data_IF_528889561530
#
_entry.id   IF_528889561530
#
_cell.length_a   1.000
_cell.length_b   1.000
_cell.length_c   1.000
_cell.angle_alpha   90.00
_cell.angle_beta   90.00
_cell.angle_gamma   90.00
#
_symmetry.space_group_name_H-M   'P 1'
#
loop_
_entity.id
_entity.type
_entity.pdbx_description
1 polymer ?
#
# COMPACT_ATOMS: atom_id res chain seq x y z
N UNK A 1 -32.76 15.48 42.31
CA UNK A 1 -31.89 14.16 42.43
C UNK A 1 -31.94 14.03 41.05
N UNK A 2 -32.72 14.74 39.81
CA UNK A 2 -32.56 14.14 38.04
C UNK A 2 -31.12 15.12 37.77
N UNK A 3 -30.95 16.42 38.37
CA UNK A 3 -29.89 16.71 37.48
C UNK A 3 -28.40 16.46 37.71
N UNK A 4 -27.92 15.34 39.12
CA UNK A 4 -26.80 15.06 39.24
C UNK A 4 -26.49 13.91 38.13
N UNK A 5 -27.63 13.49 37.49
CA UNK A 5 -27.64 12.17 37.29
C UNK A 5 -27.16 12.14 35.61
N UNK A 6 -28.18 13.40 35.22
CA UNK A 6 -27.41 14.47 33.88
C UNK A 6 -26.12 14.27 33.34
N UNK A 7 -25.67 15.09 34.60
CA UNK A 7 -24.19 16.11 34.64
C UNK A 7 -23.27 14.72 34.40
N UNK A 8 -23.46 13.50 35.62
CA UNK A 8 -22.70 12.59 35.26
C UNK A 8 -22.39 11.60 33.95
N UNK A 9 -23.51 11.60 33.11
CA UNK A 9 -23.63 10.96 32.01
C UNK A 9 -23.57 11.61 31.12
N UNK A 10 -22.75 13.16 30.94
CA UNK A 10 -22.95 14.02 30.33
C UNK A 10 -21.10 13.73 30.13
N UNK A 11 -20.61 13.73 31.56
CA UNK A 11 -19.24 13.66 31.75
C UNK A 11 -18.29 12.21 31.35
N UNK A 12 -19.35 11.29 31.22
CA UNK A 12 -19.16 10.03 30.50
C UNK A 12 -18.98 9.67 29.19
N UNK A 13 -19.77 10.57 28.81
CA UNK A 13 -20.12 10.70 27.20
C UNK A 13 -18.51 11.30 26.27
N UNK A 14 -18.81 12.48 27.20
CA UNK A 14 -17.49 13.17 26.69
C UNK A 14 -16.16 12.55 26.93
N UNK A 15 -15.88 11.90 27.76
CA UNK A 15 -14.99 11.18 28.17
C UNK A 15 -14.65 9.99 27.05
N UNK A 16 -16.05 9.21 26.72
CA UNK A 16 -16.05 8.57 25.20
C UNK A 16 -15.51 9.44 23.96
N UNK A 17 -15.89 10.62 23.67
CA UNK A 17 -15.59 10.88 22.44
C UNK A 17 -14.50 11.32 22.43
N UNK A 18 -13.77 11.88 24.11
CA UNK A 18 -11.96 12.35 24.04
C UNK A 18 -11.06 10.90 23.36
N UNK A 19 -11.59 9.47 23.76
CA UNK A 19 -11.38 8.62 23.93
C UNK A 19 -11.04 7.70 22.51
N UNK A 20 -11.96 8.51 21.52
CA UNK A 20 -12.29 7.98 19.92
C UNK A 20 -11.14 9.24 19.53
N UNK A 21 -11.43 10.49 19.98
CA UNK A 21 -10.36 11.29 19.37
C UNK A 21 -8.99 11.20 19.31
N UNK A 22 -8.62 10.06 20.44
CA UNK A 22 -7.46 9.40 20.78
C UNK A 22 -6.53 8.57 20.03
N UNK A 23 -8.27 7.74 19.08
CA UNK A 23 -8.00 6.83 18.77
C UNK A 23 -7.83 5.45 19.49
N UNK A 24 -8.34 5.80 21.08
CA UNK A 24 -8.74 4.79 22.25
C UNK A 24 -10.30 4.20 22.01
N UNK A 25 -10.46 3.53 21.09
CA UNK A 25 -11.74 2.74 21.43
C UNK A 25 -12.39 2.33 19.99
N UNK A 26 -13.76 2.02 19.61
CA UNK A 26 -14.42 1.88 18.25
C UNK A 26 -15.18 3.36 18.46
N UNK A 27 -14.73 3.82 17.02
CA UNK A 27 -15.91 5.01 17.10
C UNK A 27 -17.07 4.83 16.42
N UNK A 28 -17.76 5.66 16.95
CA UNK A 28 -19.85 4.86 17.17
C UNK A 28 -20.50 5.95 16.15
N UNK A 29 -20.47 6.18 14.87
CA UNK A 29 -21.20 7.67 14.08
C UNK A 29 -22.07 7.87 14.37
N UNK A 30 -23.06 6.56 14.95
CA UNK A 30 -24.79 6.93 15.59
C UNK A 30 -24.44 7.90 16.53
N UNK A 31 -23.77 7.81 17.50
CA UNK A 31 -23.54 8.75 18.83
C UNK A 31 -23.25 10.07 18.86
N UNK A 32 -22.50 10.11 17.48
CA UNK A 32 -21.64 11.48 17.10
C UNK A 32 -22.87 12.30 16.02
N UNK A 33 -24.10 11.24 15.77
CA UNK A 33 -25.30 12.26 14.96
C UNK A 33 -25.72 13.23 15.47
N UNK A 34 -26.02 13.76 16.69
CA UNK A 34 -26.15 14.88 17.58
C UNK A 34 -26.06 15.91 17.13
N UNK A 35 -26.50 16.99 17.32
CA UNK A 35 -26.32 18.72 17.42
C UNK A 35 -24.67 18.73 18.60
N UNK A 36 -25.23 18.10 19.66
CA UNK A 36 -24.09 17.85 20.41
C UNK A 36 -23.05 17.60 20.82
N UNK A 37 -23.31 16.37 19.80
CA UNK A 37 -22.03 15.23 19.24
C UNK A 37 -21.42 15.95 18.42
N UNK A 38 -21.55 16.55 17.37
CA UNK A 38 -20.92 17.39 16.48
C UNK A 38 -20.30 18.33 16.88
N UNK A 39 -20.87 19.01 18.23
CA UNK A 39 -20.12 20.23 18.40
C UNK A 39 -19.19 20.01 19.20
N UNK A 40 -19.54 18.91 20.45
CA UNK A 40 -18.02 18.45 20.97
C UNK A 40 -16.76 17.95 20.20
N UNK A 41 -16.98 17.52 19.16
CA UNK A 41 -16.16 16.28 18.44
C UNK A 41 -15.79 17.84 17.77
N UNK A 42 -16.33 18.68 17.10
CA UNK A 42 -15.65 19.68 16.25
C UNK A 42 -14.67 20.85 17.64
N UNK A 43 -15.17 20.96 18.92
CA UNK A 43 -14.49 21.72 19.63
C UNK A 43 -13.30 21.19 20.10
N UNK A 44 -12.84 19.68 20.25
CA UNK A 44 -11.73 18.57 20.68
C UNK A 44 -10.81 18.95 19.33
N UNK A 45 -11.17 18.70 17.97
CA UNK A 45 -10.68 18.91 17.23
C UNK A 45 -9.94 20.26 17.29
N UNK A 46 -10.87 21.66 17.69
CA UNK A 46 -10.07 22.88 17.66
C UNK A 46 -9.28 23.14 18.42
N UNK A 47 -9.53 22.50 19.95
CA UNK A 47 -8.08 22.46 20.98
C UNK A 47 -7.45 22.05 20.55
N UNK A 48 -7.24 20.81 20.34
CA UNK A 48 -5.94 19.78 19.44
C UNK A 48 -5.24 20.55 18.17
N UNK A 49 -5.94 21.26 17.38
CA UNK A 49 -5.04 22.01 16.63
C UNK A 49 -4.64 23.26 16.56
N UNK A 50 -5.33 24.35 17.55
CA UNK A 50 -4.55 25.27 18.58
C UNK A 50 -3.81 25.10 19.01
N UNK A 51 -3.69 23.93 20.11
CA UNK A 51 -2.45 23.11 20.56
C UNK A 51 -0.91 23.05 19.93
N UNK A 52 -1.20 22.39 18.61
CA UNK A 52 -0.40 22.09 17.37
C UNK A 52 0.34 23.52 16.74
N UNK A 53 -0.58 24.01 16.61
CA UNK A 53 -0.06 25.83 15.78
C UNK A 53 -1.27 25.98 15.76
N UNK A 54 -1.20 27.77 15.92
CA UNK A 54 -2.20 28.53 15.39
C UNK A 54 -2.89 28.50 14.18
N UNK A 55 -1.91 28.34 12.64
CA UNK A 55 -2.11 27.64 11.44
C UNK A 55 -3.13 27.67 11.12
N UNK A 56 -3.15 26.05 12.14
CA UNK A 56 -4.13 25.44 12.38
C UNK A 56 -5.90 25.42 12.95
N UNK A 57 -5.42 26.26 13.82
CA UNK A 57 -6.77 27.13 14.20
C UNK A 57 -7.50 27.69 13.17
N UNK A 58 -8.10 27.19 12.65
CA UNK A 58 -9.00 27.63 11.14
C UNK A 58 -10.70 27.21 12.16
N UNK A 59 -11.16 28.13 11.76
CA UNK A 59 -12.99 28.19 11.87
C UNK A 59 -13.29 27.95 10.54
N UNK A 60 -14.14 26.49 10.32
CA UNK A 60 -14.99 26.51 9.16
C UNK A 60 -15.91 27.45 9.10
N UNK A 61 -16.51 27.94 7.80
CA UNK A 61 -17.40 28.98 7.36
C UNK A 61 -18.92 27.64 8.04
N UNK A 62 -19.93 28.65 8.12
CA UNK A 62 -21.17 27.38 8.53
C UNK A 62 -21.47 26.57 7.87
N UNK A 63 -21.54 27.16 6.37
CA UNK A 63 -22.24 26.42 5.55
C UNK A 63 -20.49 25.22 4.65
N UNK A 64 -19.37 24.90 5.68
CA UNK A 64 -18.40 24.25 5.02
C UNK A 64 -18.97 23.14 4.89
N UNK A 65 -19.56 22.35 6.07
CA UNK A 65 -19.79 20.72 6.34
C UNK A 65 -21.03 20.32 5.12
N UNK A 66 -21.66 21.44 5.16
CA UNK A 66 -22.76 20.91 4.47
C UNK A 66 -22.53 20.88 2.86
N UNK A 67 -20.98 21.70 2.71
CA UNK A 67 -21.06 21.97 0.96
C UNK A 67 -20.12 20.28 0.83
N UNK A 68 -19.64 20.25 1.79
CA UNK A 68 -18.61 19.05 2.08
C UNK A 68 -19.53 17.90 1.92
N UNK A 69 -20.30 17.64 2.87
CA UNK A 69 -20.96 16.62 2.41
C UNK A 69 -21.57 16.38 1.12
N UNK A 70 -22.29 17.28 0.34
CA UNK A 70 -22.72 16.83 -0.58
C UNK A 70 -21.83 17.18 -2.11
N UNK A 71 -20.23 17.46 -1.91
CA UNK A 71 -19.02 16.79 -2.36
C UNK A 71 -19.60 15.68 -2.71
N UNK A 72 -19.16 15.22 -1.47
CA UNK A 72 -18.54 13.33 -0.79
C UNK A 72 -20.02 12.70 -1.63
N UNK A 73 -21.02 13.06 -1.19
CA UNK A 73 -22.43 12.31 -1.88
C UNK A 73 -22.45 12.52 -3.53
N UNK A 74 -21.84 13.86 -4.01
CA UNK A 74 -21.26 13.54 -5.56
C UNK A 74 -20.63 12.45 -6.09
N UNK A 75 -19.76 12.09 -5.33
CA UNK A 75 -18.42 11.19 -5.69
C UNK A 75 -19.01 10.33 -6.39
N UNK A 76 -18.50 9.59 -7.40
CA UNK A 76 -18.78 8.36 -8.26
C UNK A 76 -18.25 7.00 -7.17
N UNK A 77 -19.39 5.83 -6.81
CA UNK A 77 -18.94 4.90 -5.62
C UNK A 77 -17.06 4.60 -6.07
N UNK A 78 -16.41 4.25 -5.49
CA UNK A 78 -15.05 3.99 -6.02
C UNK A 78 -15.60 2.67 -5.44
N UNK A 79 -15.21 1.98 -7.16
CA UNK A 79 -15.28 0.11 -7.05
C UNK A 79 -13.90 0.49 -6.47
N UNK A 80 -13.41 -0.38 -5.66
CA UNK A 80 -12.67 -0.90 -5.28
C UNK A 80 -11.81 -1.46 -6.50
N UNK A 81 -10.65 -1.47 -6.71
CA UNK A 81 -9.90 -2.24 -7.52
C UNK A 81 -9.85 -3.61 -7.68
N UNK A 82 -10.30 -4.23 -8.49
CA UNK A 82 -11.04 -5.64 -8.73
C UNK A 82 -9.39 -6.07 -8.82
N UNK A 83 -9.46 -6.92 -7.64
CA UNK A 83 -8.01 -8.00 -7.33
C UNK A 83 -7.73 -8.80 -8.64
N UNK A 84 -6.81 -8.29 -9.59
CA UNK A 84 -6.55 -9.13 -10.59
C UNK A 84 -6.29 -10.42 -10.74
N UNK A 85 -6.75 -11.36 -10.69
CA UNK A 85 -6.97 -12.84 -10.16
C UNK A 85 -5.23 -13.10 -11.40
N UNK A 86 -4.28 -13.16 -10.36
CA UNK A 86 -2.92 -13.58 -11.61
C UNK A 86 -3.35 -15.22 -12.04
N UNK A 87 -3.56 -15.27 -13.00
CA UNK A 87 -3.99 -16.59 -14.53
C UNK A 87 -2.50 -17.52 -13.24
N UNK A 88 -3.03 -18.47 -13.09
CA UNK A 88 -1.73 -19.70 -12.25
C UNK A 88 -1.29 -20.02 -13.61
N UNK A 89 -2.12 -20.00 -14.77
CA UNK A 89 -1.65 -20.55 -15.85
C UNK A 89 -0.41 -20.16 -16.70
N UNK A 90 -0.05 -18.68 -15.85
CA UNK A 90 1.58 -17.96 -16.19
C UNK A 90 2.71 -18.57 -15.56
N UNK A 91 2.46 -19.45 -14.48
CA UNK A 91 3.76 -20.02 -13.51
C UNK A 91 4.06 -21.06 -13.89
N UNK A 92 2.84 -21.76 -14.97
CA UNK A 92 3.36 -23.25 -15.84
C UNK A 92 4.36 -23.23 -16.60
N UNK A 93 4.54 -21.88 -17.45
CA UNK A 93 5.19 -21.99 -18.76
C UNK A 93 6.80 -21.58 -18.60
N UNK A 94 7.09 -21.02 -17.18
CA UNK A 94 8.19 -21.04 -16.64
C UNK A 94 9.13 -22.82 -16.41
N UNK A 95 8.04 -23.90 -16.06
CA UNK A 95 9.04 -24.96 -15.97
C UNK A 95 8.57 -25.47 -16.79
N UNK A 96 7.82 -25.80 -17.87
CA UNK A 96 7.89 -26.39 -19.82
C UNK A 96 9.15 -25.76 -20.13
N UNK A 97 9.81 -24.55 -20.39
CA UNK A 97 10.73 -24.33 -20.57
C UNK A 97 11.94 -24.59 -20.46
N UNK A 98 12.26 -25.01 -19.55
CA UNK A 98 13.31 -25.67 -18.54
C UNK A 98 13.30 -26.83 -19.05
N UNK A 99 12.04 -27.87 -19.17
CA UNK A 99 12.42 -28.91 -19.60
C UNK A 99 12.61 -29.14 -20.48
N UNK A 100 12.02 -28.44 -21.80
CA UNK A 100 12.43 -28.35 -22.92
C UNK A 100 13.93 -28.33 -23.37
N UNK A 101 14.37 -27.07 -22.17
CA UNK A 101 15.38 -26.87 -23.04
C UNK A 101 17.06 -27.86 -22.23
N UNK A 102 16.59 -28.73 -21.27
CA UNK A 102 17.12 -29.64 -20.53
C UNK A 102 16.96 -30.96 -21.88
N UNK A 103 16.10 -31.15 -22.41
CA UNK A 103 15.34 -31.91 -23.18
C UNK A 103 16.51 -32.29 -24.59
N UNK A 104 16.67 -30.67 -25.08
CA UNK A 104 17.33 -30.23 -26.47
C UNK A 104 18.84 -30.25 -25.76
N UNK A 105 19.29 -30.29 -25.20
CA UNK A 105 20.89 -30.66 -24.77
C UNK A 105 21.14 -32.07 -24.56
N UNK A 106 20.70 -32.54 -23.62
CA UNK A 106 20.04 -34.06 -23.77
C UNK A 106 20.67 -34.67 -25.39
N UNK A 107 19.59 -34.35 -25.91
CA UNK A 107 19.49 -34.99 -27.70
C UNK A 107 20.71 -34.73 -28.51
N UNK A 108 21.39 -33.31 -28.16
CA UNK A 108 22.77 -32.86 -28.51
C UNK A 108 23.88 -33.93 -28.25
N UNK A 109 23.74 -33.74 -27.41
CA UNK A 109 24.91 -34.33 -26.45
C UNK A 109 25.16 -36.14 -26.80
N UNK A 110 24.00 -36.55 -27.29
CA UNK A 110 23.60 -38.32 -27.19
C UNK A 110 25.08 -38.73 -28.23
N UNK A 111 24.95 -38.04 -29.61
CA UNK A 111 26.21 -38.56 -30.72
C UNK A 111 27.32 -38.39 -30.27
N UNK A 112 27.92 -37.17 -29.07
CA UNK A 112 29.21 -37.30 -28.77
C UNK A 112 29.10 -38.30 -27.48
N UNK A 113 28.76 -38.56 -26.74
CA UNK A 113 28.69 -39.89 -26.25
C UNK A 113 28.53 -41.01 -26.47
N UNK A 114 28.12 -41.00 -27.53
CA UNK A 114 28.44 -42.58 -28.42
C UNK A 114 29.02 -42.91 -29.13
N UNK A 115 30.24 -41.65 -29.37
CA UNK A 115 31.59 -41.80 -29.93
C UNK A 115 31.72 -41.83 -31.56
N UNK A 116 30.55 -41.06 -32.52
CA UNK A 116 31.06 -41.15 -33.56
C UNK A 116 31.06 -39.50 -33.82
N UNK A 117 32.40 -38.86 -33.76
CA UNK A 117 32.85 -37.68 -34.05
C UNK A 117 33.05 -37.50 -35.31
N UNK A 118 32.29 -36.22 -36.27
CA UNK A 118 32.68 -36.10 -37.72
C UNK A 118 34.08 -35.26 -37.25
N UNK A 119 34.68 -35.47 -38.55
CA UNK A 119 35.89 -34.92 -38.18
C UNK A 119 36.11 -33.28 -38.44
N UNK A 120 35.52 -32.57 -38.01
CA UNK A 120 35.22 -31.04 -38.35
C UNK A 120 34.52 -30.27 -37.30
N UNK A 121 35.40 -30.13 -36.27
CA UNK A 121 34.66 -29.25 -34.90
C UNK A 121 35.57 -27.72 -34.92
N UNK A 122 35.30 -27.26 -35.66
CA UNK A 122 35.58 -25.83 -35.38
C UNK A 122 35.23 -25.39 -34.07
N UNK A 123 35.54 -24.93 -33.27
CA UNK A 123 35.66 -24.69 -31.69
C UNK A 123 34.96 -23.11 -31.93
N UNK A 124 33.65 -23.32 -31.31
CA UNK A 124 32.56 -22.52 -30.79
C UNK A 124 33.74 -21.31 -29.69
N UNK A 125 33.98 -19.83 -30.17
CA UNK A 125 34.64 -19.04 -29.24
C UNK A 125 33.13 -18.37 -28.42
N UNK A 126 33.16 -18.73 -27.19
CA UNK A 126 32.62 -18.31 -26.17
C UNK A 126 32.92 -16.51 -25.66
N UNK A 127 31.37 -16.13 -26.55
CA UNK A 127 31.32 -14.26 -26.01
C UNK A 127 31.66 -14.42 -25.07
N UNK A 128 32.34 -14.05 -24.25
CA UNK A 128 32.99 -13.44 -22.60
C UNK A 128 31.94 -12.54 -22.96
N UNK A 129 30.67 -12.16 -22.00
CA UNK A 129 30.34 -11.00 -21.92
C UNK A 129 31.24 -9.73 -20.84
N UNK A 130 31.80 -8.91 -21.70
CA UNK A 130 32.46 -7.80 -20.96
C UNK A 130 32.03 -7.17 -19.80
N UNK A 131 32.05 -7.26 -18.48
CA UNK A 131 31.86 -7.42 -17.28
C UNK A 131 31.96 -5.18 -17.27
N UNK A 132 32.48 -5.00 -17.80
CA UNK A 132 32.56 -3.73 -18.21
C UNK A 132 30.99 -3.00 -18.68
N UNK A 133 30.79 -3.59 -19.67
CA UNK A 133 29.26 -3.15 -20.49
C UNK A 133 27.91 -3.57 -19.67
N UNK A 134 28.25 -4.46 -18.26
CA UNK A 134 27.35 -4.51 -17.82
C UNK A 134 27.16 -3.47 -16.29
N UNK A 135 28.55 -2.88 -15.97
CA UNK A 135 28.62 -2.16 -15.05
C UNK A 135 27.82 -0.71 -15.89
N UNK A 136 28.42 -0.27 -16.90
CA UNK A 136 27.89 0.94 -17.89
C UNK A 136 26.38 0.56 -18.07
N UNK A 137 25.77 -0.55 -18.00
CA UNK A 137 24.37 0.11 -18.42
C UNK A 137 23.34 -0.04 -17.09
N UNK A 138 24.26 -0.67 -15.75
CA UNK A 138 23.31 -0.46 -14.58
C UNK A 138 23.95 0.80 -14.15
N UNK A 139 24.81 1.45 -14.48
CA UNK A 139 25.39 3.10 -14.29
C UNK A 139 24.32 4.15 -14.75
N UNK A 140 24.22 3.84 -16.36
CA UNK A 140 22.92 4.41 -16.79
C UNK A 140 21.77 4.45 -16.60
N UNK A 141 21.32 3.45 -15.70
CA UNK A 141 19.85 2.97 -15.41
C UNK A 141 19.94 3.54 -13.74
N UNK A 142 20.75 3.27 -13.31
CA UNK A 142 21.02 4.68 -12.29
C UNK A 142 20.33 6.24 -12.31
N UNK A 143 21.17 6.88 -13.76
CA UNK A 143 20.93 8.46 -13.90
C UNK A 143 19.75 8.37 -14.50
N UNK A 144 18.87 7.69 -14.84
CA UNK A 144 17.97 7.83 -15.01
C UNK A 144 16.36 7.61 -14.30
N UNK A 145 16.60 6.69 -12.88
CA UNK A 145 15.78 6.09 -12.41
C UNK A 145 15.44 7.52 -10.92
N UNK A 146 16.25 8.60 -11.24
CA UNK A 146 16.63 9.45 -9.98
C UNK A 146 16.79 8.86 -8.73
N UNK A 147 17.52 9.76 -7.66
CA UNK A 147 17.90 9.52 -6.24
C UNK A 147 16.38 10.01 -5.95
N UNK A 148 15.17 8.86 -6.05
CA UNK A 148 14.00 8.26 -4.84
C UNK A 148 14.45 7.53 -4.18
N UNK A 149 14.93 7.52 -2.97
CA UNK A 149 14.58 6.46 -1.92
C UNK A 149 13.23 6.19 -1.38
N UNK A 150 13.28 4.61 -2.31
CA UNK A 150 12.13 3.93 -2.30
C UNK A 150 11.84 4.03 -0.47
N UNK A 151 10.97 5.11 0.26
CA UNK A 151 10.48 4.96 1.25
C UNK A 151 9.60 3.58 1.73
N UNK A 152 10.34 3.15 2.38
CA UNK A 152 9.50 1.53 2.97
C UNK A 152 8.35 1.99 3.75
N UNK A 153 7.43 1.67 3.70
CA UNK A 153 6.65 1.95 4.94
C UNK A 153 5.73 0.76 4.81
N UNK A 154 6.59 0.16 6.35
CA UNK A 154 6.12 -1.08 7.08
C UNK A 154 4.55 -0.97 7.57
N UNK A 155 3.63 -1.48 7.08
CA UNK A 155 2.10 -1.52 7.68
C UNK A 155 2.43 -2.40 8.81
N UNK A 156 2.11 -2.19 10.11
CA UNK A 156 1.70 -3.15 11.39
C UNK A 156 0.73 -3.63 11.46
N UNK A 157 0.25 -4.70 10.89
CA UNK A 157 -1.06 -5.48 10.94
C UNK A 157 -1.10 -6.20 12.17
N UNK A 158 -1.78 -5.12 12.95
CA UNK A 158 -2.04 -5.28 14.87
C UNK A 158 -2.52 -6.42 15.12
N UNK A 159 -2.21 -7.90 15.24
CA UNK A 159 -2.17 -9.08 15.55
C UNK A 159 -2.85 -8.84 16.96
N UNK A 160 -4.35 -9.01 16.99
CA UNK A 160 -5.48 -8.95 17.66
C UNK A 160 -4.79 -9.84 18.71
N UNK A 161 -4.66 -9.79 20.10
CA UNK A 161 -5.12 -10.80 21.26
C UNK A 161 -5.83 -10.53 21.96
#
# INVERSE_FOLDING_TARGET
MQGVKSDAQADSWESTVSAWMDGDGEIRPEDLDSPYGRQVWDTYHLIGDVLRSDELAVKPSDLFYARLSKAIDAEPAIVAPQRRAFSVARLGLSGAAVAAAIATVIWVALPELSGQAPENSQTPVLAVADQGQVDDYIEAHRQFAGANPIRQVSFDMGASR
#
